data_IF_735104734506
#
_entry.id   IF_735104734506
#
_cell.length_a   1.000
_cell.length_b   1.000
_cell.length_c   1.000
_cell.angle_alpha   90.00
_cell.angle_beta   90.00
_cell.angle_gamma   90.00
#
_symmetry.space_group_name_H-M   'P 1'
#
loop_
_entity.id
_entity.type
_entity.pdbx_description
1 polymer ?
#
# COMPACT_ATOMS: atom_id res chain seq x y z
N UNK A 1 15.69 -5.75 -6.94
CA UNK A 1 15.17 -6.80 -6.38
C UNK A 1 16.06 -6.94 -4.68
N UNK A 2 16.70 -6.33 -4.62
CA UNK A 2 17.31 -6.60 -3.02
C UNK A 2 16.52 -6.16 -2.13
N UNK A 3 15.87 -4.12 -2.39
CA UNK A 3 14.86 -3.67 -1.86
C UNK A 3 13.82 -4.49 -1.04
N UNK A 4 13.24 -5.68 -1.74
CA UNK A 4 11.82 -6.63 -1.12
C UNK A 4 12.42 -7.89 -0.53
N UNK A 5 13.21 -8.22 -0.67
CA UNK A 5 13.70 -10.08 -0.72
C UNK A 5 14.40 -9.67 0.47
N UNK A 6 14.87 -9.13 1.06
CA UNK A 6 15.78 -8.79 2.11
C UNK A 6 14.91 -9.24 3.95
N UNK A 7 14.76 -10.68 3.90
CA UNK A 7 14.02 -11.05 5.31
C UNK A 7 15.10 -12.30 5.57
N UNK A 8 14.81 -12.58 7.16
CA UNK A 8 15.56 -13.96 7.65
C UNK A 8 14.49 -14.54 7.90
N UNK A 9 13.50 -14.84 7.43
CA UNK A 9 12.41 -16.00 7.07
C UNK A 9 13.22 -17.36 6.21
N UNK A 10 12.51 -18.60 7.42
CA UNK A 10 13.67 -19.62 6.62
C UNK A 10 13.18 -20.17 5.73
N UNK A 11 11.41 -19.45 5.17
CA UNK A 11 11.07 -19.93 3.82
C UNK A 11 10.81 -18.71 3.08
N UNK A 12 11.68 -17.94 3.24
CA UNK A 12 12.09 -16.86 2.24
C UNK A 12 12.46 -17.35 0.85
N UNK A 13 11.97 -17.27 -0.47
CA UNK A 13 11.31 -15.85 -0.72
C UNK A 13 9.84 -16.17 -0.68
N UNK A 14 9.38 -17.75 0.00
CA UNK A 14 7.50 -17.74 0.01
C UNK A 14 7.07 -17.56 1.18
N UNK A 15 7.34 -16.22 1.87
CA UNK A 15 6.87 -16.05 3.12
C UNK A 15 6.34 -14.65 3.39
N UNK A 16 5.96 -14.14 2.30
CA UNK A 16 4.96 -12.85 1.95
C UNK A 16 5.58 -11.70 2.49
N UNK A 17 7.18 -11.86 2.76
CA UNK A 17 7.74 -10.60 3.25
C UNK A 17 7.84 -9.55 1.74
N UNK A 18 8.00 -10.29 0.87
CA UNK A 18 8.51 -9.18 -0.47
C UNK A 18 6.85 -8.77 -0.91
N UNK A 19 6.24 -9.59 -1.12
CA UNK A 19 4.63 -8.76 -1.37
C UNK A 19 3.79 -7.77 -0.42
N UNK A 20 4.07 -7.79 1.22
CA UNK A 20 3.72 -7.09 1.83
C UNK A 20 5.07 -5.80 1.64
N UNK A 21 5.96 -5.60 1.46
CA UNK A 21 6.75 -4.49 1.65
C UNK A 21 6.51 -3.71 0.13
N UNK A 22 6.25 -5.01 -1.18
CA UNK A 22 6.37 -4.02 -2.40
C UNK A 22 4.69 -3.37 -2.25
N UNK A 23 3.63 -3.83 -1.34
CA UNK A 23 2.15 -3.12 -1.37
C UNK A 23 2.83 -2.22 -0.45
N UNK A 24 3.34 -2.17 0.60
CA UNK A 24 3.81 -0.87 1.51
C UNK A 24 4.56 -0.27 0.69
N UNK A 25 5.24 0.26 -0.31
CA UNK A 25 6.19 0.72 -0.77
C UNK A 25 5.40 1.59 -2.08
N UNK A 26 4.16 0.71 -2.86
CA UNK A 26 2.77 1.31 -3.32
C UNK A 26 2.18 2.93 -2.90
N UNK A 27 1.81 2.38 -1.47
CA UNK A 27 1.44 3.06 -0.53
C UNK A 27 1.85 4.19 -0.14
N UNK A 28 3.35 4.18 0.34
CA UNK A 28 4.45 5.13 0.54
C UNK A 28 4.86 6.31 -0.50
N UNK A 29 4.66 5.95 -1.62
CA UNK A 29 5.21 6.73 -3.08
C UNK A 29 3.56 6.90 -2.96
N UNK A 30 2.23 6.68 -2.90
CA UNK A 30 1.31 7.48 -3.46
C UNK A 30 0.83 8.57 -1.81
N UNK A 31 1.57 8.33 -0.82
CA UNK A 31 1.57 8.97 0.22
C UNK A 31 2.12 10.04 0.19
N UNK A 32 3.58 10.32 -0.70
CA UNK A 32 4.73 10.98 -0.99
C UNK A 32 4.08 12.46 -1.90
N UNK A 33 2.92 12.16 -2.89
CA UNK A 33 2.04 12.31 -3.54
C UNK A 33 1.81 12.25 -5.27
N UNK A 34 2.66 11.18 -5.42
CA UNK A 34 2.83 10.28 -6.52
C UNK A 34 1.57 9.55 -7.37
N UNK A 35 0.79 10.36 -8.40
CA UNK A 35 -0.08 9.63 -8.66
C UNK A 35 0.53 8.22 -9.78
N UNK A 36 -0.75 7.70 -9.93
CA UNK A 36 -0.52 5.77 -10.35
C UNK A 36 -0.19 5.54 -11.54
N UNK A 37 0.19 7.11 -12.22
CA UNK A 37 1.18 6.88 -13.83
C UNK A 37 2.94 7.23 -13.45
N UNK A 38 2.88 8.28 -12.19
CA UNK A 38 4.26 8.67 -11.72
C UNK A 38 4.80 7.41 -11.11
N UNK A 39 3.92 6.08 -10.24
CA UNK A 39 4.46 5.34 -9.55
C UNK A 39 4.33 4.09 -10.37
N UNK A 40 3.93 3.88 -11.57
CA UNK A 40 4.45 2.90 -13.16
C UNK A 40 5.93 3.28 -13.08
N UNK A 41 6.11 4.44 -13.47
CA UNK A 41 7.31 5.16 -14.35
C UNK A 41 8.48 4.61 -13.05
N UNK A 42 7.89 5.30 -11.87
CA UNK A 42 9.21 5.29 -10.46
C UNK A 42 9.63 3.43 -10.89
N UNK A 43 8.33 2.42 -10.31
CA UNK A 43 8.14 1.23 -9.98
C UNK A 43 9.35 0.14 -11.18
N UNK A 44 9.18 0.87 -12.35
CA UNK A 44 9.88 0.35 -13.84
C UNK A 44 11.48 0.95 -13.69
N UNK A 45 11.93 2.01 -13.23
CA UNK A 45 13.06 3.02 -13.31
C UNK A 45 13.83 2.38 -12.21
N UNK A 46 13.29 2.19 -10.81
CA UNK A 46 14.44 2.01 -9.66
C UNK A 46 14.19 0.79 -9.85
N UNK A 47 13.25 -0.28 -10.27
CA UNK A 47 13.26 -1.45 -10.13
C UNK A 47 12.94 -2.18 -10.92
N UNK A 48 12.72 -1.95 -12.40
CA UNK A 48 12.74 -2.45 -13.33
C UNK A 48 11.35 -3.55 -13.60
N UNK A 49 10.21 -2.97 -12.75
CA UNK A 49 9.21 -3.52 -12.51
C UNK A 49 8.08 -3.11 -13.31
N UNK A 50 7.24 -3.86 -14.39
CA UNK A 50 6.76 -3.13 -15.67
C UNK A 50 5.07 -3.41 -14.95
N UNK A 51 4.90 -2.86 -14.51
CA UNK A 51 2.87 -2.50 -14.28
C UNK A 51 1.97 -1.64 -14.86
N UNK A 52 0.98 -2.28 -14.86
CA UNK A 52 -0.07 -1.24 -15.77
C UNK A 52 -0.61 -0.25 -14.72
N UNK A 53 -0.90 1.27 -15.14
CA UNK A 53 -0.94 2.10 -14.15
C UNK A 53 -2.66 1.80 -13.61
N UNK A 54 -3.48 1.06 -14.53
CA UNK A 54 -4.61 0.84 -13.92
C UNK A 54 -4.42 -0.07 -12.35
N UNK A 55 -3.57 -1.07 -12.82
CA UNK A 55 -3.38 -1.97 -11.67
C UNK A 55 -2.80 -1.39 -10.42
N UNK A 56 -2.19 -0.45 -10.32
CA UNK A 56 -1.89 0.45 -9.33
C UNK A 56 -3.04 1.37 -8.92
N UNK A 57 -3.84 1.44 -10.07
CA UNK A 57 -5.24 2.40 -9.44
C UNK A 57 -5.83 1.72 -8.87
N UNK A 58 -6.24 0.59 -9.14
CA UNK A 58 -7.80 -0.97 -8.31
C UNK A 58 -6.66 -1.17 -7.08
N UNK A 59 -5.69 -1.20 -7.10
CA UNK A 59 -4.61 -1.68 -5.55
C UNK A 59 -4.69 -0.57 -4.35
N UNK A 60 -4.64 0.97 -5.20
CA UNK A 60 -5.13 1.81 -4.32
C UNK A 60 -6.81 1.69 -3.88
N UNK A 61 -7.59 2.05 -4.67
CA UNK A 61 -8.78 1.97 -4.54
C UNK A 61 -9.13 0.50 -3.77
N UNK A 62 -9.01 -0.84 -3.62
CA UNK A 62 -9.09 -1.57 -3.08
C UNK A 62 -8.47 -1.49 -1.62
N UNK A 63 -7.44 -0.69 -1.39
CA UNK A 63 -6.57 -0.72 -0.19
C UNK A 63 -7.69 0.88 0.30
N UNK A 64 -8.38 1.91 -0.34
CA UNK A 64 -9.27 2.94 0.91
C UNK A 64 -10.31 1.70 0.93
N UNK A 65 -10.86 1.05 0.07
CA UNK A 65 -12.27 0.15 1.12
C UNK A 65 -12.13 -0.71 1.67
N UNK A 66 -10.74 -1.18 2.23
CA UNK A 66 -10.53 -2.05 3.10
C UNK A 66 -10.18 -1.22 4.32
N UNK A 67 -9.83 0.17 4.22
CA UNK A 67 -9.51 1.24 5.34
C UNK A 67 -11.01 1.49 5.85
N UNK A 68 -11.87 2.14 4.90
CA UNK A 68 -12.81 2.27 5.54
C UNK A 68 -13.84 1.23 5.97
N UNK A 69 -13.82 -0.06 5.34
CA UNK A 69 -14.02 -1.37 6.52
C UNK A 69 -13.74 -1.33 7.87
N UNK A 70 -12.02 -1.32 8.08
CA UNK A 70 -11.64 -0.55 9.35
C UNK A 70 -12.04 0.05 10.01
N UNK A 71 -12.20 1.37 9.35
CA UNK A 71 -12.91 2.62 10.34
C UNK A 71 -14.06 2.23 10.83
N UNK A 72 -15.00 1.72 10.04
CA UNK A 72 -16.45 1.15 10.66
C UNK A 72 -16.60 0.59 11.53
N UNK A 73 -15.73 -1.09 11.51
CA UNK A 73 -15.86 -1.77 12.76
C UNK A 73 -14.82 -1.22 13.94
N UNK A 74 -13.93 0.01 13.74
CA UNK A 74 -13.22 0.45 15.05
C UNK A 74 -14.31 1.31 15.32
N UNK A 75 -15.60 1.91 14.46
CA UNK A 75 -16.73 3.27 15.01
C UNK A 75 -17.47 1.67 15.74
N UNK A 76 -17.66 1.24 15.45
CA UNK A 76 -18.83 0.13 16.41
C UNK A 76 -18.59 -0.52 17.84
N UNK A 77 -16.82 -0.68 17.80
CA UNK A 77 -15.72 -1.41 18.98
C UNK A 77 -15.69 -0.46 19.61
N UNK A 78 -16.15 1.13 19.60
CA UNK A 78 -15.65 2.54 20.27
C UNK A 78 -13.79 2.64 20.57
N UNK A 79 -13.06 1.98 19.59
CA UNK A 79 -11.80 2.55 19.16
C UNK A 79 -11.60 3.67 18.14
N UNK A 80 -11.85 4.46 18.65
CA UNK A 80 -12.17 6.24 18.00
C UNK A 80 -10.55 6.50 17.60
N UNK A 81 -10.06 6.50 18.44
CA UNK A 81 -8.43 6.81 18.08
C UNK A 81 -7.72 5.54 16.94
N UNK A 82 -8.32 4.71 16.89
CA UNK A 82 -7.96 3.36 15.44
C UNK A 82 -8.76 4.21 13.83
N UNK A 83 -10.59 4.76 14.31
CA UNK A 83 -11.18 5.13 13.31
C UNK A 83 -10.54 6.63 13.09
N UNK A 84 -10.25 7.13 13.73
CA UNK A 84 -9.52 8.45 13.59
C UNK A 84 -8.56 8.02 12.83
N UNK A 85 -7.63 7.33 12.75
CA UNK A 85 -5.94 7.16 12.28
C UNK A 85 -6.24 6.66 10.84
N UNK A 86 -7.42 5.58 10.56
CA UNK A 86 -7.64 5.06 9.85
C UNK A 86 -8.30 5.64 8.82
N UNK A 87 -8.83 7.58 8.82
CA UNK A 87 -9.88 8.09 8.47
C UNK A 87 -8.67 8.92 8.16
N UNK A 88 -7.11 9.22 8.54
CA UNK A 88 -6.00 9.92 8.35
C UNK A 88 -5.22 9.24 7.04
N UNK A 89 -5.32 8.08 7.27
CA UNK A 89 -4.59 7.22 6.11
C UNK A 89 -5.28 7.92 4.94
N UNK A 90 -6.68 6.66 5.09
CA UNK A 90 -7.40 7.54 3.67
C UNK A 90 -7.40 8.78 2.92
N UNK A 91 -7.31 9.80 3.50
CA UNK A 91 -7.46 10.97 3.05
C UNK A 91 -5.60 11.87 2.47
N UNK A 92 -4.57 10.35 2.47
CA UNK A 92 -3.34 10.90 2.28
C UNK A 92 -3.45 9.49 1.17
N UNK A 93 -4.35 8.32 1.08
CA UNK A 93 -4.53 7.80 -0.11
C UNK A 93 -4.99 8.34 -1.41
N UNK A 94 -6.07 9.17 -1.33
CA UNK A 94 -6.88 9.60 -2.38
C UNK A 94 -6.31 10.90 -2.78
N UNK A 95 -6.15 12.27 -1.62
CA UNK A 95 -5.52 13.21 -1.86
C UNK A 95 -4.02 13.21 -3.12
#
# INVERSE_FOLDING_TARGET
FKAFLNCRCKTNPLCGCAERKFAAEILELRMSGMNHRDISEFLLDEYGIDLFPTDILSYLEESVHLLEAVKDVSTIEGKEKLAAKTAEVIGKIEG
#
